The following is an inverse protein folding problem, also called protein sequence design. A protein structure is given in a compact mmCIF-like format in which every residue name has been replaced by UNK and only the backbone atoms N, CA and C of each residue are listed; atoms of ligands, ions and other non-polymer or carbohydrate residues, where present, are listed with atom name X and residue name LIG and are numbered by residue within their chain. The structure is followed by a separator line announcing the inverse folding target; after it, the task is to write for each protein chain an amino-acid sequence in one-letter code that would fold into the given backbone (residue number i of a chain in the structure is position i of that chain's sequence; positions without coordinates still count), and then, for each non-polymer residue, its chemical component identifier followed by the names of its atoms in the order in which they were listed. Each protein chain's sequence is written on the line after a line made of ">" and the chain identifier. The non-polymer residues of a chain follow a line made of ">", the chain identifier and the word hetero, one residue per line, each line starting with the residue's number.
data_IF_144481334232
#
_entry.id   IF_144481334232
#
_cell.length_a   1.000
_cell.length_b   1.000
_cell.length_c   1.000
_cell.angle_alpha   90.00
_cell.angle_beta   90.00
_cell.angle_gamma   90.00
#
_symmetry.space_group_name_H-M   'P 1'
#
loop_
_entity.id
_entity.type
_entity.pdbx_description
1 polymer ?
#
# COMPACT_ATOMS: atom_id res chain seq x y z
N UNK A 1 -14.76 21.97 -14.09
CA UNK A 1 -14.90 20.40 -14.15
C UNK A 1 -13.70 19.94 -12.63
N UNK A 2 -14.13 19.23 -11.88
CA UNK A 2 -13.35 18.99 -10.56
C UNK A 2 -12.95 17.65 -10.66
N UNK A 3 -11.63 17.38 -10.48
CA UNK A 3 -10.97 15.98 -10.32
C UNK A 3 -12.04 15.01 -9.76
N UNK A 4 -13.13 13.94 -10.41
CA UNK A 4 -13.36 12.74 -10.03
C UNK A 4 -12.65 11.76 -9.40
N UNK A 5 -11.46 11.75 -9.84
CA UNK A 5 -10.40 10.82 -10.09
C UNK A 5 -10.10 10.15 -8.69
N UNK A 6 -9.60 10.82 -7.63
CA UNK A 6 -9.48 10.53 -6.36
C UNK A 6 -10.67 9.75 -5.52
N UNK A 7 -11.89 10.13 -5.62
CA UNK A 7 -12.75 9.71 -4.43
C UNK A 7 -13.38 8.04 -4.96
N UNK A 8 -13.42 8.13 -6.63
CA UNK A 8 -14.14 6.76 -6.63
C UNK A 8 -12.89 5.51 -7.02
N UNK A 9 -11.91 5.44 -6.82
CA UNK A 9 -10.83 4.70 -6.83
C UNK A 9 -10.77 3.97 -5.55
N UNK A 10 -9.81 4.86 -4.75
CA UNK A 10 -9.38 4.21 -3.54
C UNK A 10 -10.59 3.69 -2.34
N UNK A 11 -12.04 4.19 -2.50
CA UNK A 11 -12.97 3.57 -1.64
C UNK A 11 -13.56 2.27 -2.52
N UNK A 12 -13.25 2.66 -3.72
CA UNK A 12 -13.80 1.02 -4.31
C UNK A 12 -13.17 -0.13 -3.90
N UNK A 13 -11.38 0.48 -3.29
CA UNK A 13 -10.49 -0.57 -3.36
C UNK A 13 -10.78 -1.00 -1.92
N UNK A 14 -10.97 0.25 -1.19
CA UNK A 14 -10.98 -0.81 0.25
C UNK A 14 -13.12 -1.25 0.52
N UNK A 15 -13.94 -0.93 -0.10
CA UNK A 15 -15.22 -1.79 -0.50
C UNK A 15 -14.88 -3.39 -0.97
N UNK A 16 -13.62 -3.41 -1.82
CA UNK A 16 -13.54 -4.42 -2.33
C UNK A 16 -12.77 -5.59 -1.55
N UNK A 17 -11.64 -4.79 -0.34
CA UNK A 17 -10.95 -5.40 0.28
C UNK A 17 -11.26 -5.52 1.94
N UNK A 18 -12.79 -5.22 2.07
CA UNK A 18 -13.15 -5.21 3.31
C UNK A 18 -12.70 -6.44 3.96
N UNK A 19 -12.68 -7.68 3.69
CA UNK A 19 -11.85 -8.73 4.69
C UNK A 19 -10.71 -8.52 5.05
N UNK A 20 -9.80 -7.00 4.51
CA UNK A 20 -8.28 -7.28 4.19
C UNK A 20 -8.10 -5.94 5.48
N UNK A 21 -9.12 -5.17 5.82
CA UNK A 21 -9.46 -4.00 6.55
C UNK A 21 -9.07 -4.36 8.11
N UNK A 22 -8.28 -3.48 8.55
CA UNK A 22 -7.78 -3.76 9.91
C UNK A 22 -6.75 -5.07 9.81
N UNK A 23 -6.76 -5.72 9.23
CA UNK A 23 -5.62 -6.65 9.00
C UNK A 23 -4.02 -5.99 7.84
N UNK A 24 -4.60 -5.66 6.84
CA UNK A 24 -3.78 -5.67 5.95
C UNK A 24 -3.83 -3.88 5.33
N UNK A 25 -4.74 -3.34 6.12
CA UNK A 25 -4.81 -2.12 5.35
C UNK A 25 -5.93 -1.27 6.81
N UNK A 26 -5.84 0.21 6.76
CA UNK A 26 -6.69 0.38 8.19
C UNK A 26 -8.06 0.22 7.15
N UNK A 27 -9.06 0.30 8.32
CA UNK A 27 -10.40 0.36 8.52
C UNK A 27 -10.96 1.62 7.86
N UNK A 28 -11.76 1.32 6.84
CA UNK A 28 -12.33 3.01 6.10
C UNK A 28 -13.91 2.85 7.27
N UNK A 29 -13.90 4.10 7.91
CA UNK A 29 -14.75 4.42 9.01
C UNK A 29 -16.10 5.24 8.26
N UNK A 30 -15.64 6.25 6.94
CA UNK A 30 -16.57 6.73 6.61
C UNK A 30 -15.92 7.34 5.22
N UNK A 31 -16.99 7.79 4.64
CA UNK A 31 -16.73 9.14 3.70
C UNK A 31 -17.12 10.26 3.91
N UNK A 32 -16.34 11.59 4.47
CA UNK A 32 -16.64 12.93 4.99
C UNK A 32 -16.95 13.96 3.73
N UNK A 33 -17.93 14.55 3.25
CA UNK A 33 -18.01 16.17 2.57
C UNK A 33 -18.11 16.77 3.55
N UNK A 34 -17.31 17.75 4.21
CA UNK A 34 -17.16 19.16 4.60
C UNK A 34 -16.99 20.20 3.24
N UNK A 35 -18.49 20.75 3.27
CA UNK A 35 -18.80 22.11 2.10
C UNK A 35 -18.32 23.36 3.12
N UNK A 36 -17.36 24.05 2.39
CA UNK A 36 -17.16 25.04 2.81
C UNK A 36 -17.68 26.10 2.23
N UNK A 37 -18.40 27.10 3.20
CA UNK A 37 -19.11 28.92 2.79
C UNK A 37 -18.65 29.59 3.38
N UNK A 38 -18.41 30.29 2.25
CA UNK A 38 -18.21 31.50 2.98
C UNK A 38 -19.22 32.16 3.59
N UNK A 39 -19.05 32.85 4.81
CA UNK A 39 -19.31 34.12 5.18
C UNK A 39 -19.18 35.12 5.64
N UNK A 40 -19.22 36.18 4.12
CA UNK A 40 -18.85 37.57 5.04
C UNK A 40 -20.20 38.33 5.53
N UNK A 41 -19.98 39.43 6.47
CA UNK A 41 -20.64 40.14 6.55
C UNK A 41 -20.87 40.99 5.53
N UNK A 42 -20.79 40.93 4.78
CA UNK A 42 -20.81 42.22 3.59
C UNK A 42 -21.83 41.30 2.18
N UNK A 43 -22.05 40.20 2.35
CA UNK A 43 -22.82 39.29 1.72
C UNK A 43 -24.46 38.80 2.36
N UNK A 44 -24.88 39.21 1.46
CA UNK A 44 -26.42 38.80 1.76
C UNK A 44 -26.91 37.47 2.38
N UNK A 45 -27.51 37.24 3.80
CA UNK A 45 -27.93 35.97 4.18
C UNK A 45 -28.46 35.08 3.33
N UNK A 46 -29.07 35.50 2.30
CA UNK A 46 -29.75 34.29 1.03
C UNK A 46 -28.28 33.78 0.08
N UNK A 47 -26.86 34.26 0.52
CA UNK A 47 -26.53 33.81 -0.70
C UNK A 47 -25.01 32.73 0.31
N UNK A 48 -25.56 32.16 0.59
CA UNK A 48 -23.94 30.99 0.83
C UNK A 48 -23.63 30.44 -0.52
N UNK A 49 -22.60 31.09 -0.84
CA UNK A 49 -21.59 31.01 -2.29
C UNK A 49 -20.42 29.55 -1.25
N UNK A 50 -21.18 28.35 -1.74
CA UNK A 50 -20.33 27.25 -1.79
C UNK A 50 -18.93 27.15 -2.50
N UNK A 51 -17.85 27.55 -1.97
CA UNK A 51 -16.13 28.00 -2.40
C UNK A 51 -15.96 26.12 -3.00
N UNK A 52 -15.78 25.57 -2.12
CA UNK A 52 -15.09 24.05 -2.02
C UNK A 52 -15.78 22.99 -1.60
N UNK A 53 -15.90 22.17 -1.86
CA UNK A 53 -16.66 20.46 -1.09
C UNK A 53 -15.58 20.23 -0.79
N UNK A 54 -15.10 19.82 0.35
CA UNK A 54 -13.57 18.83 0.89
C UNK A 54 -14.38 17.88 0.73
N UNK A 55 -14.05 16.55 -0.17
CA UNK A 55 -14.04 15.53 0.40
C UNK A 55 -12.43 14.70 0.47
N UNK A 56 -13.33 13.55 1.55
CA UNK A 56 -12.70 12.68 2.19
C UNK A 56 -12.76 11.22 2.48
N UNK A 57 -11.55 10.59 2.83
CA UNK A 57 -11.87 9.08 4.17
C UNK A 57 -11.58 9.09 5.02
N UNK A 58 -12.32 9.04 6.37
CA UNK A 58 -12.05 8.56 7.43
C UNK A 58 -11.63 7.50 7.75
N UNK A 59 -10.52 6.97 8.57
CA UNK A 59 -9.75 5.83 8.23
C UNK A 59 -9.22 5.24 9.75
N UNK A 60 -9.27 4.22 10.30
CA UNK A 60 -8.38 4.01 11.30
C UNK A 60 -7.18 4.92 11.31
N UNK A 61 -6.95 5.11 12.65
CA UNK A 61 -5.78 5.86 12.84
C UNK A 61 -4.45 4.51 13.50
N UNK A 62 -3.68 4.51 12.64
CA UNK A 62 -2.43 3.79 12.85
C UNK A 62 -1.23 4.00 13.85
N UNK A 63 -1.42 3.97 14.66
CA UNK A 63 0.03 4.87 15.61
C UNK A 63 1.05 3.95 15.18
N UNK A 64 2.09 4.16 14.30
CA UNK A 64 2.79 3.46 13.43
C UNK A 64 4.24 4.44 12.83
N UNK A 65 5.33 3.45 12.46
CA UNK A 65 6.40 3.86 12.00
C UNK A 65 6.12 3.77 10.52
N UNK A 66 6.91 4.56 9.44
CA UNK A 66 7.07 3.81 7.94
C UNK A 66 7.98 2.72 8.05
N UNK A 67 8.11 1.65 7.07
CA UNK A 67 8.37 0.75 6.39
C UNK A 67 10.45 1.27 6.79
N UNK A 68 10.13 2.59 6.24
CA UNK A 68 11.26 3.46 5.34
C UNK A 68 12.00 3.75 6.68
N UNK A 69 11.88 3.74 7.65
CA UNK A 69 12.26 4.40 9.55
C UNK A 69 12.99 3.23 9.45
N UNK A 70 12.78 1.76 9.09
CA UNK A 70 13.74 1.09 9.59
C UNK A 70 15.57 1.44 9.37
N UNK A 71 15.66 2.22 8.09
CA UNK A 71 16.59 2.71 7.55
C UNK A 71 16.73 4.21 6.90
N UNK A 72 15.85 4.75 7.62
CA UNK A 72 16.05 6.64 7.46
C UNK A 72 16.17 7.41 8.90
N UNK A 73 15.80 6.49 10.21
CA UNK A 73 15.65 7.11 11.25
C UNK A 73 16.90 7.31 12.20
N UNK A 74 17.17 8.35 12.86
CA UNK A 74 18.51 8.03 13.31
C UNK A 74 19.40 6.60 13.87
N UNK A 75 18.08 6.33 15.46
CA UNK A 75 17.74 5.83 16.21
C UNK A 75 16.05 4.76 15.07
N UNK A 76 16.66 3.38 14.81
CA UNK A 76 15.71 2.22 14.44
C UNK A 76 14.46 2.29 15.49
N UNK A 77 12.87 2.20 14.95
CA UNK A 77 12.37 1.98 16.07
C UNK A 77 11.79 0.41 16.29
N UNK A 78 12.50 -0.02 15.78
CA UNK A 78 12.63 -1.86 16.14
C UNK A 78 13.57 -2.50 15.90
N UNK A 79 14.28 -3.33 16.60
CA UNK A 79 15.08 -4.23 17.25
C UNK A 79 15.35 -4.84 15.67
N UNK A 80 16.62 -5.43 15.20
CA UNK A 80 17.27 -5.32 14.08
C UNK A 80 16.98 -7.29 13.81
N UNK A 81 16.62 -8.00 14.66
CA UNK A 81 16.46 -9.29 14.62
C UNK A 81 14.77 -9.49 14.48
N UNK A 82 14.06 -8.42 14.60
CA UNK A 82 12.62 -7.96 14.25
C UNK A 82 12.42 -7.68 12.43
N UNK A 83 13.60 -7.22 12.37
CA UNK A 83 13.60 -6.97 10.53
C UNK A 83 13.01 -7.98 9.54
N UNK A 84 13.22 -8.88 9.87
CA UNK A 84 12.69 -10.30 9.34
C UNK A 84 11.05 -10.57 8.89
N UNK A 85 10.88 -10.37 10.57
CA UNK A 85 9.59 -11.09 10.54
C UNK A 85 8.76 -9.72 9.95
N UNK A 86 9.18 -8.05 9.68
CA UNK A 86 8.46 -7.12 9.91
C UNK A 86 8.47 -7.34 8.03
N UNK A 87 8.97 -7.16 7.82
CA UNK A 87 9.29 -7.25 6.17
C UNK A 87 8.68 -8.86 5.19
N UNK A 88 8.54 -9.87 6.08
CA UNK A 88 8.33 -11.15 5.63
C UNK A 88 6.74 -10.50 5.54
N UNK A 89 6.28 -10.03 6.66
CA UNK A 89 5.04 -9.59 7.30
C UNK A 89 3.92 -8.72 6.03
N UNK A 90 4.93 -8.17 5.30
CA UNK A 90 4.27 -7.24 4.18
C UNK A 90 4.44 -7.50 3.01
N UNK A 91 5.54 -8.65 2.63
CA UNK A 91 5.55 -9.75 1.56
C UNK A 91 4.14 -10.69 1.78
N UNK A 92 4.09 -11.06 2.81
CA UNK A 92 2.74 -11.81 2.81
C UNK A 92 1.41 -11.22 2.69
N UNK A 93 1.21 -10.21 2.77
CA UNK A 93 0.04 -9.02 2.79
C UNK A 93 -0.37 -8.66 1.32
N UNK A 94 1.12 -7.95 0.65
CA UNK A 94 0.38 -7.64 -0.72
C UNK A 94 0.12 -9.02 -1.31
N UNK A 95 0.74 -9.97 -1.11
CA UNK A 95 0.59 -11.91 -2.12
C UNK A 95 -1.12 -11.75 -1.67
N UNK A 96 -1.53 -11.59 -0.49
CA UNK A 96 -3.10 -11.74 -0.19
C UNK A 96 -3.55 -10.66 -0.75
N UNK A 97 -3.22 -9.19 -0.89
CA UNK A 97 -4.04 -8.31 -1.93
C UNK A 97 -3.93 -8.81 -3.27
N UNK A 98 -3.06 -9.25 -4.04
CA UNK A 98 -2.88 -9.47 -4.83
C UNK A 98 -3.65 -11.00 -5.30
N UNK A 99 -3.86 -12.14 -4.50
CA UNK A 99 -4.36 -13.12 -5.12
C UNK A 99 -5.97 -13.00 -4.74
N UNK A 100 -6.28 -11.79 -4.18
CA UNK A 100 -7.69 -11.06 -4.70
C UNK A 100 -7.79 -10.25 -5.90
N UNK A 101 -6.80 -10.12 -6.84
CA UNK A 101 -6.96 -9.41 -7.99
C UNK A 101 -6.65 -8.30 -8.30
N UNK A 102 -5.64 -8.02 -6.96
CA UNK A 102 -5.27 -6.44 -7.11
C UNK A 102 -4.00 -6.14 -7.65
N UNK A 103 -3.68 -4.93 -8.34
CA UNK A 103 -2.09 -5.14 -8.78
C UNK A 103 -1.92 -3.32 -8.39
N UNK A 104 -0.38 -3.25 -7.71
CA UNK A 104 -0.56 -1.58 -7.56
C UNK A 104 0.99 -0.96 -8.71
N UNK A 105 0.04 -0.47 -9.46
CA UNK A 105 0.55 0.40 -10.35
C UNK A 105 2.08 0.90 -10.37
N UNK A 106 2.53 1.16 -8.81
CA UNK A 106 3.90 1.71 -8.38
C UNK A 106 4.33 1.43 -7.45
N UNK A 107 5.23 0.30 -7.31
CA UNK A 107 5.58 -0.16 -5.70
C UNK A 107 6.77 0.67 -4.99
N UNK A 108 6.18 1.48 -3.78
CA UNK A 108 6.83 2.26 -3.21
C UNK A 108 6.58 1.84 -1.56
N UNK A 109 7.83 1.51 -0.53
CA UNK A 109 8.08 1.36 0.28
C UNK A 109 7.20 2.34 1.30
N UNK A 110 7.82 4.05 1.36
CA UNK A 110 6.91 4.56 2.49
C UNK A 110 5.39 4.35 2.43
N UNK A 111 4.56 3.57 1.19
CA UNK A 111 3.18 3.36 1.66
C UNK A 111 2.92 2.46 2.42
N UNK A 112 3.87 1.71 3.46
CA UNK A 112 3.72 0.52 4.06
C UNK A 112 4.07 1.20 5.73
N UNK A 113 3.03 1.09 6.81
CA UNK A 113 3.29 1.46 7.97
C UNK A 113 3.50 0.10 8.97
N UNK A 114 3.96 0.34 9.84
CA UNK A 114 4.68 -1.16 10.73
C UNK A 114 4.19 -0.44 12.78
N UNK A 115 3.40 -1.16 13.15
CA UNK A 115 3.05 -1.41 14.27
C UNK A 115 3.06 -2.14 15.44
N UNK A 116 3.68 -1.87 16.29
CA UNK A 116 3.91 -2.82 17.40
C UNK A 116 2.53 -3.43 17.96
N UNK A 117 1.74 -4.60 17.91
CA UNK A 117 0.74 -5.11 18.80
C UNK A 117 1.22 -5.55 19.48
N UNK A 118 0.57 -4.97 20.61
CA UNK A 118 1.37 -5.39 21.97
C UNK A 118 0.77 -6.72 22.73
N UNK A 119 -0.38 -7.22 22.34
CA UNK A 119 -1.03 -8.25 22.70
C UNK A 119 -0.69 -9.71 21.63
N UNK A 120 -0.46 -9.77 20.29
CA UNK A 120 -0.05 -10.25 20.08
C UNK A 120 1.68 -10.72 20.15
N UNK A 121 2.35 -10.05 20.50
CA UNK A 121 4.05 -9.51 21.03
C UNK A 121 4.54 -10.02 19.60
N UNK A 122 4.14 -8.77 18.39
CA UNK A 122 4.55 -8.92 17.25
C UNK A 122 4.32 -7.88 16.04
N UNK A 123 5.13 -7.59 15.76
CA UNK A 123 5.24 -6.55 14.46
C UNK A 123 4.27 -6.53 13.26
N UNK A 124 2.71 -6.22 12.93
CA UNK A 124 2.27 -5.71 12.22
C UNK A 124 2.35 -4.84 11.34
N UNK A 125 2.50 -5.07 9.56
CA UNK A 125 2.19 -4.02 8.89
C UNK A 125 0.89 -3.65 7.90
N UNK A 126 1.06 -2.14 7.96
CA UNK A 126 -0.21 -2.07 6.75
C UNK A 126 0.09 -1.17 5.45
N UNK A 127 -0.67 -1.84 4.70
CA UNK A 127 -0.80 -0.54 3.07
C UNK A 127 -1.74 0.44 3.33
N UNK A 128 -1.19 1.75 3.54
CA UNK A 128 -1.35 2.74 3.10
C UNK A 128 -1.46 3.40 1.84
N UNK A 129 -2.44 4.58 1.66
CA UNK A 129 -2.40 4.75 0.37
C UNK A 129 -2.66 4.08 -0.98
N UNK A 130 -4.08 3.86 -1.18
CA UNK A 130 -4.54 3.41 -2.07
C UNK A 130 -4.96 3.31 -3.58
N UNK A 131 -4.78 4.64 -3.77
CA UNK A 131 -5.06 5.23 -4.81
C UNK A 131 -4.35 4.84 -6.16
N UNK A 132 -3.53 3.75 -6.58
CA UNK A 132 -2.79 3.31 -7.50
C UNK A 132 -3.19 2.09 -7.55
N UNK A 133 -4.43 1.27 -6.79
CA UNK A 133 -4.32 -0.24 -7.02
C UNK A 133 -5.53 0.01 -8.10
N UNK A 134 -5.23 -1.49 -8.84
CA UNK A 134 -5.91 -1.81 -9.75
C UNK A 134 -6.43 -2.76 -9.25
N UNK A 135 -7.96 -3.09 -10.10
CA UNK A 135 -8.44 -4.34 -9.92
C UNK A 135 -8.23 -4.92 -11.05
N UNK A 136 -8.21 -6.34 -11.25
CA UNK A 136 -8.15 -7.07 -12.36
C UNK A 136 -9.69 -7.47 -13.23
N UNK A 137 -9.60 -7.08 -14.43
CA UNK A 137 -11.30 -7.01 -15.01
C UNK A 137 -11.23 -8.45 -15.76
N UNK A 138 -11.17 -8.34 -17.15
CA UNK A 138 -11.45 -9.44 -18.05
C UNK A 138 -10.29 -9.44 -18.93
N UNK A 139 -9.41 -9.12 -18.30
CA UNK A 139 -8.09 -9.72 -18.88
C UNK A 139 -7.75 -11.59 -18.74
N UNK A 140 -7.08 -11.93 -19.15
CA UNK A 140 -6.91 -13.56 -19.76
C UNK A 140 -5.90 -13.53 -18.46
N UNK A 141 -5.86 -14.88 -17.89
CA UNK A 141 -4.53 -15.69 -16.43
C UNK A 141 -3.39 -15.24 -17.42
N UNK A 142 -3.44 -15.51 -18.34
CA UNK A 142 -1.72 -15.12 -18.99
C UNK A 142 -1.74 -13.49 -19.09
N UNK A 143 -2.15 -12.92 -19.34
CA UNK A 143 -2.32 -11.71 -19.08
C UNK A 143 -2.15 -10.83 -17.79
N UNK A 144 -2.88 -11.08 -16.94
CA UNK A 144 -3.08 -11.11 -15.86
C UNK A 144 -2.05 -11.25 -14.96
N UNK A 145 -1.19 -12.54 -14.86
CA UNK A 145 0.11 -13.27 -14.89
C UNK A 145 1.46 -12.41 -15.45
N UNK A 146 1.40 -12.06 -16.31
CA UNK A 146 2.40 -11.40 -17.04
C UNK A 146 2.59 -9.62 -16.36
N UNK A 147 1.71 -9.14 -15.84
CA UNK A 147 1.42 -7.92 -15.46
C UNK A 147 1.92 -8.28 -13.99
N UNK A 148 1.80 -9.25 -13.46
CA UNK A 148 2.18 -9.74 -11.66
C UNK A 148 3.65 -9.92 -12.04
N UNK A 149 4.21 -10.33 -13.18
CA UNK A 149 5.23 -10.63 -13.29
C UNK A 149 6.38 -8.99 -13.46
N UNK A 150 5.39 -8.56 -14.07
CA UNK A 150 5.96 -6.68 -14.39
C UNK A 150 5.94 -5.90 -13.75
N UNK A 151 4.97 -6.12 -12.66
CA UNK A 151 5.13 -5.51 -11.18
C UNK A 151 6.19 -5.84 -10.28
N UNK A 152 6.58 -4.77 -9.25
CA UNK A 152 7.83 -4.89 -8.38
C UNK A 152 6.93 -4.89 -7.39
N UNK A 153 6.16 -5.20 -6.83
CA UNK A 153 5.52 -4.50 -5.53
C UNK A 153 6.64 -5.52 -4.51
N UNK A 154 6.72 -7.01 -4.71
CA UNK A 154 7.61 -8.13 -3.64
C UNK A 154 8.78 -7.37 -3.80
N UNK A 155 9.43 -7.17 -5.06
CA UNK A 155 10.98 -6.33 -5.17
C UNK A 155 11.38 -5.12 -4.35
N UNK A 156 10.31 -4.45 -4.56
CA UNK A 156 10.08 -2.76 -3.76
C UNK A 156 9.60 -3.06 -2.48
N UNK A 157 9.57 -4.36 -1.96
CA UNK A 157 9.57 -4.60 -0.53
C UNK A 157 10.94 -4.94 -0.31
N UNK A 158 10.98 -5.94 -0.97
CA UNK A 158 12.16 -7.28 -0.36
C UNK A 158 13.54 -6.68 -1.03
N UNK A 159 14.10 -6.51 -1.94
CA UNK A 159 15.31 -6.03 -2.54
C UNK A 159 15.52 -4.86 -2.38
N UNK A 160 14.40 -3.40 -2.35
CA UNK A 160 14.39 -2.53 -1.30
C UNK A 160 15.26 -2.45 -0.06
N UNK A 161 14.47 -3.11 0.90
CA UNK A 161 14.35 -3.23 2.02
C UNK A 161 16.18 -4.19 2.28
N UNK A 162 16.50 -4.67 1.43
CA UNK A 162 17.47 -5.70 1.89
C UNK A 162 19.23 -4.89 1.78
N UNK A 163 18.86 -3.74 0.17
CA UNK A 163 20.09 -3.18 -0.06
C UNK A 163 19.57 -2.03 0.81
N UNK A 164 18.65 -1.22 1.22
CA UNK A 164 18.77 0.11 2.06
C UNK A 164 19.10 -0.37 3.47
N UNK A 165 19.17 -1.66 4.01
CA UNK A 165 19.50 -2.25 5.62
C UNK A 165 20.87 -2.28 5.51
N UNK A 166 21.16 -2.96 4.27
CA UNK A 166 22.56 -3.42 4.16
C UNK A 166 23.32 -2.07 4.43
N UNK A 167 23.33 -0.78 3.35
CA UNK A 167 23.61 0.29 3.38
C UNK A 167 23.52 1.33 4.66
N UNK A 168 22.84 0.91 5.19
CA UNK A 168 21.97 2.08 6.50
C UNK A 168 22.57 1.65 7.60
N UNK A 169 22.38 0.08 7.61
CA UNK A 169 22.36 -0.58 9.06
C UNK A 169 22.84 -1.83 9.19
N UNK A 170 23.83 -2.23 8.43
CA UNK A 170 24.86 -3.15 8.96
C UNK A 170 24.30 -4.50 8.14
N UNK A 171 23.04 -4.14 7.32
CA UNK A 171 22.30 -5.66 7.23
C UNK A 171 21.39 -5.93 8.00
N UNK A 172 20.96 -7.51 8.35
CA UNK A 172 20.25 -7.52 9.18
C UNK A 172 18.61 -8.26 8.36
N UNK A 173 18.91 -8.27 7.19
CA UNK A 173 17.79 -8.94 6.29
C UNK A 173 18.14 -9.67 5.06
N UNK A 174 18.14 -10.53 4.53
CA UNK A 174 18.55 -10.94 3.43
C UNK A 174 16.96 -11.64 2.18
N UNK A 175 16.42 -11.00 1.18
CA UNK A 175 15.80 -11.15 0.51
C UNK A 175 16.02 -12.71 -0.41
N UNK A 176 14.65 -13.48 -0.31
CA UNK A 176 14.74 -14.50 -1.21
C UNK A 176 13.06 -14.44 -2.00
N UNK A 177 13.46 -14.68 -3.41
CA UNK A 177 12.04 -14.57 -4.16
C UNK A 177 10.70 -15.36 -3.13
N UNK A 178 9.75 -15.23 -3.12
CA UNK A 178 8.82 -16.29 -3.02
C UNK A 178 8.73 -17.23 -4.39
N UNK A 179 7.89 -18.17 -4.06
CA UNK A 179 7.87 -19.06 -5.10
C UNK A 179 7.09 -18.84 -6.75
N UNK A 180 5.64 -17.68 -5.90
CA UNK A 180 5.28 -16.94 -7.06
C UNK A 180 6.21 -16.31 -7.50
N UNK A 181 7.20 -15.45 -7.55
CA UNK A 181 7.42 -15.08 -7.82
C UNK A 181 8.75 -15.68 -8.50
N UNK A 182 9.34 -16.30 -8.26
CA UNK A 182 10.56 -17.14 -9.30
C UNK A 182 9.39 -17.75 -10.14
N UNK A 183 8.29 -18.58 -10.32
CA UNK A 183 7.74 -19.23 -11.42
C UNK A 183 7.22 -17.99 -12.40
N UNK A 184 6.74 -16.46 -11.75
CA UNK A 184 6.60 -15.59 -12.86
C UNK A 184 7.77 -15.26 -13.27
N UNK A 185 8.86 -14.97 -12.82
CA UNK A 185 10.03 -15.18 -13.52
C UNK A 185 10.62 -15.66 -14.96
N UNK A 186 10.65 -17.17 -13.97
CA UNK A 186 10.56 -18.18 -15.11
C UNK A 186 9.75 -18.36 -16.19
N UNK A 187 8.17 -17.86 -16.34
CA UNK A 187 7.13 -17.91 -17.05
C UNK A 187 7.07 -16.98 -18.08
N UNK A 188 8.28 -15.88 -17.52
CA UNK A 188 7.99 -14.40 -18.89
C UNK A 188 9.00 -14.02 -18.97
N UNK A 189 10.18 -13.79 -17.85
CA UNK A 189 11.94 -13.51 -17.99
C UNK A 189 12.67 -14.63 -18.29
N UNK A 190 12.28 -16.02 -17.98
CA UNK A 190 13.68 -17.21 -18.20
C UNK A 190 13.93 -17.61 -19.87
N UNK A 191 14.84 -17.90 -20.31
CA UNK A 191 15.43 -18.12 -21.04
C UNK A 191 14.51 -18.57 -22.51
N UNK A 192 13.49 -19.35 -21.69
CA UNK A 192 12.62 -20.74 -22.46
C UNK A 192 11.34 -19.68 -21.95
N UNK A 193 11.15 -18.52 -21.62
CA UNK A 193 9.55 -18.01 -21.68
C UNK A 193 9.59 -17.36 -23.08
N UNK A 194 7.91 -16.47 -23.14
CA UNK A 194 7.60 -15.87 -24.47
C UNK A 194 8.54 -14.83 -24.15
N UNK A 195 9.72 -14.45 -25.40
CA UNK A 195 10.14 -13.12 -26.20
C UNK A 195 8.89 -12.67 -26.26
N UNK A 196 8.51 -11.54 -25.87
CA UNK A 196 7.63 -10.20 -26.00
C UNK A 196 8.27 -9.90 -27.56
#
# INVERSE_FOLDING_TARGET
>A
MGDDSLDNSESSVYRRLEEEQGKSMPRLIGRVELPHYYSSRYCSADTEHRIADFKGLLMQFIDSFTLEALFQADISPAPRDAYESIIDNAIQKIHNIIARGFLKHKGRTHKVVVRWVAIDRRYQTYFIDLTNWRLRKDESDRDWRLEQANMEEEGAIGQVMQGRLKKFRRGGYTYKWTEQKEQLQDDFRGEDGPRI
#
